data_IF_785399338573
#
_entry.id   IF_785399338573
#
_cell.length_a   1.000
_cell.length_b   1.000
_cell.length_c   1.000
_cell.angle_alpha   90.00
_cell.angle_beta   90.00
_cell.angle_gamma   90.00
#
_symmetry.space_group_name_H-M   'P 1'
#
loop_
_entity.id
_entity.type
_entity.pdbx_description
1 polymer ?
#
# COMPACT_ATOMS: atom_id res chain seq x y z
N UNK A 1 9.25 12.21 -15.26
CA UNK A 1 10.20 10.99 -14.18
C UNK A 1 9.30 10.51 -13.28
N UNK A 2 8.59 10.11 -13.17
CA UNK A 2 7.60 9.34 -11.95
C UNK A 2 7.50 7.96 -12.08
N UNK A 3 8.31 7.46 -12.90
CA UNK A 3 7.88 6.21 -13.27
C UNK A 3 8.39 4.93 -12.06
N UNK A 4 9.07 5.60 -10.67
CA UNK A 4 9.84 4.91 -9.39
C UNK A 4 9.21 5.48 -8.20
N UNK A 5 8.39 6.31 -7.81
CA UNK A 5 7.68 6.95 -6.89
C UNK A 5 6.83 5.31 -6.02
N UNK A 6 7.40 4.87 -4.90
CA UNK A 6 6.53 4.29 -4.52
C UNK A 6 5.32 4.55 -4.12
N UNK A 7 3.98 3.64 -4.16
CA UNK A 7 2.68 4.19 -3.72
C UNK A 7 2.16 2.96 -2.71
N UNK A 8 1.51 3.72 -1.68
CA UNK A 8 1.41 2.61 -0.93
C UNK A 8 -0.36 3.10 -0.73
N UNK A 9 -1.36 2.51 -0.92
CA UNK A 9 -2.82 2.89 -1.07
C UNK A 9 -2.96 2.69 0.49
N UNK A 10 -4.30 3.66 1.10
CA UNK A 10 -4.96 3.32 2.25
C UNK A 10 -6.59 2.97 1.98
N UNK A 11 -6.88 1.86 2.53
CA UNK A 11 -8.24 1.53 2.36
C UNK A 11 -8.77 1.38 3.92
N UNK A 12 -10.16 1.47 3.88
CA UNK A 12 -10.91 1.21 5.05
C UNK A 12 -11.31 -0.44 5.03
N UNK A 13 -11.49 -0.88 4.11
CA UNK A 13 -11.98 -2.14 3.72
C UNK A 13 -10.66 -3.10 3.09
N UNK A 14 -10.65 -3.92 3.32
CA UNK A 14 -9.38 -5.37 2.95
C UNK A 14 -10.29 -6.32 1.66
N UNK A 15 -10.79 -5.69 1.25
CA UNK A 15 -11.47 -6.54 -0.12
C UNK A 15 -10.41 -7.52 -1.31
N UNK A 16 -10.35 -8.44 -1.06
CA UNK A 16 -9.39 -9.37 -1.99
C UNK A 16 -9.18 -8.75 -3.44
N UNK A 17 -10.38 -8.01 -4.02
CA UNK A 17 -10.59 -7.48 -5.49
C UNK A 17 -10.01 -6.66 -5.25
N UNK A 18 -10.16 -5.55 -4.35
CA UNK A 18 -9.61 -3.97 -4.54
C UNK A 18 -8.19 -4.06 -4.66
N UNK A 19 -7.63 -5.33 -3.66
CA UNK A 19 -6.31 -5.30 -3.40
C UNK A 19 -5.69 -5.82 -4.94
N UNK A 20 -6.27 -6.72 -5.08
CA UNK A 20 -5.76 -7.35 -6.49
C UNK A 20 -5.49 -6.10 -7.77
N UNK A 21 -6.76 -5.44 -8.13
CA UNK A 21 -7.14 -4.34 -8.81
C UNK A 21 -6.02 -3.27 -8.05
N UNK A 22 -5.29 -3.53 -7.60
CA UNK A 22 -4.68 -1.81 -7.25
C UNK A 22 -3.38 -2.41 -7.18
N UNK A 23 -2.80 -3.49 -7.22
CA UNK A 23 -1.60 -4.21 -7.07
C UNK A 23 -1.61 -4.47 -9.11
N UNK A 24 -2.74 -4.75 -9.75
CA UNK A 24 -2.31 -4.87 -11.01
C UNK A 24 -2.32 -2.97 -11.72
N UNK A 25 -2.96 -2.21 -11.06
CA UNK A 25 -2.44 -0.72 -11.42
C UNK A 25 -1.10 0.05 -11.09
N UNK A 26 -0.17 -0.59 -10.50
CA UNK A 26 1.25 -0.66 -10.57
C UNK A 26 1.34 -0.29 -8.40
N UNK A 27 0.74 0.01 -7.62
CA UNK A 27 0.78 0.16 -6.02
C UNK A 27 1.31 -0.96 -5.66
N UNK A 28 2.05 -0.43 -5.08
CA UNK A 28 3.45 -1.32 -3.88
C UNK A 28 2.95 -2.23 -3.22
N UNK A 29 2.38 -1.55 -2.09
CA UNK A 29 1.82 -2.14 -0.77
C UNK A 29 0.46 -1.59 -0.35
N UNK A 30 0.05 -1.46 0.33
CA UNK A 30 -1.62 -1.47 0.90
C UNK A 30 -1.53 -1.27 2.67
N UNK A 31 -2.25 -0.15 2.98
CA UNK A 31 -2.85 -0.52 4.30
C UNK A 31 -4.12 -0.19 5.02
N UNK A 32 -4.39 -0.98 5.79
CA UNK A 32 -5.65 -1.01 6.02
C UNK A 32 -6.62 0.12 7.45
N UNK A 33 -7.28 1.29 7.47
CA UNK A 33 -7.60 1.93 8.20
C UNK A 33 -8.70 0.84 9.55
N UNK A 34 -8.64 0.92 10.79
CA UNK A 34 -7.22 1.78 11.60
C UNK A 34 -6.24 0.98 11.51
N UNK A 35 -5.25 2.02 11.16
CA UNK A 35 -4.07 1.15 11.26
C UNK A 35 -2.99 2.26 12.77
N UNK A 36 -1.93 1.30 13.23
CA UNK A 36 -0.78 2.01 14.30
C UNK A 36 0.06 2.46 13.02
N UNK A 37 0.94 3.27 14.59
CA UNK A 37 2.07 3.82 13.32
C UNK A 37 3.18 2.73 12.95
N UNK A 38 3.48 1.82 13.56
CA UNK A 38 4.26 0.36 13.72
C UNK A 38 3.98 -0.21 12.32
N UNK A 39 2.54 -0.39 12.44
CA UNK A 39 2.34 -0.73 10.97
C UNK A 39 2.65 0.03 9.65
N UNK A 40 2.05 0.78 9.35
CA UNK A 40 2.71 2.30 8.59
C UNK A 40 3.95 2.30 8.39
N UNK A 41 4.98 2.16 9.62
CA UNK A 41 6.23 2.41 9.65
C UNK A 41 7.01 0.97 8.74
N UNK A 42 6.22 -0.16 9.26
CA UNK A 42 6.91 -1.52 8.26
C UNK A 42 6.19 -1.77 7.23
N UNK A 43 5.32 -1.25 6.96
CA UNK A 43 4.88 -0.69 5.02
C UNK A 43 5.59 -0.36 4.38
N UNK A 44 6.07 1.33 5.01
CA UNK A 44 7.02 1.77 4.52
C UNK A 44 8.48 1.45 3.51
N UNK A 45 8.92 0.92 5.04
CA UNK A 45 10.10 0.53 5.24
C UNK A 45 10.64 -0.87 4.02
N UNK A 46 8.87 -1.83 3.70
CA UNK A 46 8.75 -2.37 2.94
C UNK A 46 9.36 -2.18 1.71
N UNK A 47 8.65 -1.17 1.08
CA UNK A 47 8.01 -0.40 0.00
C UNK A 47 9.54 0.64 -0.79
N UNK A 48 10.49 1.04 0.00
CA UNK A 48 11.60 2.13 0.00
C UNK A 48 12.94 1.13 0.13
N UNK A 49 12.82 0.04 0.36
CA UNK A 49 14.08 -0.80 0.00
C UNK A 49 13.91 -1.17 -1.41
#
# INVERSE_FOLDING_TARGET
NTKNVPIVMVTAEALKDNIVAAAQAGVNDYVVKPFTAAVLEEKLLKVLK
#
